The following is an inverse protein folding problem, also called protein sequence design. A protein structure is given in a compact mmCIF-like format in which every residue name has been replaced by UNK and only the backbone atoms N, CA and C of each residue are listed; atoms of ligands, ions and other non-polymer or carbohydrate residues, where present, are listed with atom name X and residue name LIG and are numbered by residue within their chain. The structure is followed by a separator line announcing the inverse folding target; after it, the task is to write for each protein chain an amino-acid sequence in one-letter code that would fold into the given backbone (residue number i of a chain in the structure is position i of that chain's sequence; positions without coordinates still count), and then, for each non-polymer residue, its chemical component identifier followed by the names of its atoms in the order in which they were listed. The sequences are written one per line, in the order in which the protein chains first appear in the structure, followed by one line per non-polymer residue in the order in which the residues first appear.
data_IF_891396056786
#
_entry.id   IF_891396056786
#
_cell.length_a   1.000
_cell.length_b   1.000
_cell.length_c   1.000
_cell.angle_alpha   90.00
_cell.angle_beta   90.00
_cell.angle_gamma   90.00
#
_symmetry.space_group_name_H-M   'P 1'
#
loop_
_entity.id
_entity.type
_entity.pdbx_description
1 polymer ?
#
# COMPACT_ATOMS: atom_id res chain seq x y z
N UNK A 1 13.54 -77.24 9.85
CA UNK A 1 12.41 -76.23 10.48
C UNK A 1 12.92 -74.87 10.88
N UNK A 2 12.02 -74.08 10.46
CA UNK A 2 11.97 -73.13 10.11
C UNK A 2 12.87 -72.14 11.56
N UNK A 3 13.37 -70.96 11.57
CA UNK A 3 12.88 -69.88 12.96
C UNK A 3 12.25 -68.92 12.24
N UNK A 4 11.63 -68.55 12.63
CA UNK A 4 10.39 -67.27 12.72
C UNK A 4 11.61 -65.81 13.58
N UNK A 5 11.88 -65.29 11.94
CA UNK A 5 12.45 -63.32 12.80
C UNK A 5 11.21 -62.75 12.50
N UNK A 6 10.91 -62.37 13.48
CA UNK A 6 10.41 -61.01 13.52
C UNK A 6 10.89 -60.26 12.79
N UNK A 7 9.35 -59.61 11.71
CA UNK A 7 9.93 -58.22 10.96
C UNK A 7 9.53 -56.97 11.92
N UNK A 8 10.34 -56.32 12.56
CA UNK A 8 10.33 -54.75 12.75
C UNK A 8 9.97 -53.98 11.65
N UNK A 9 8.36 -53.55 11.57
CA UNK A 9 8.63 -52.33 11.00
C UNK A 9 8.41 -50.72 11.51
N UNK A 10 9.65 -50.61 10.54
CA UNK A 10 10.65 -49.33 10.90
C UNK A 10 9.30 -48.21 10.80
N UNK A 11 8.68 -47.77 11.15
CA UNK A 11 7.86 -46.26 11.06
C UNK A 11 8.85 -45.17 11.26
N UNK A 12 8.80 -44.55 9.62
CA UNK A 12 10.00 -43.02 9.66
C UNK A 12 8.79 -42.16 10.88
N UNK A 13 9.42 -42.04 12.21
CA UNK A 13 8.93 -40.76 12.73
C UNK A 13 9.69 -39.42 12.07
N UNK A 14 9.15 -38.80 11.80
CA UNK A 14 9.12 -37.32 11.19
C UNK A 14 9.83 -36.32 12.63
N UNK A 15 11.25 -36.13 12.14
CA UNK A 15 11.83 -35.57 13.41
C UNK A 15 11.06 -34.00 13.68
N UNK A 16 10.37 -33.44 14.72
CA UNK A 16 10.15 -32.65 14.55
C UNK A 16 11.45 -31.33 14.48
N UNK A 17 11.38 -30.38 12.97
CA UNK A 17 12.28 -29.39 12.83
C UNK A 17 12.55 -28.06 13.83
N UNK A 18 12.87 -28.36 14.73
CA UNK A 18 12.95 -26.97 15.68
C UNK A 18 13.24 -25.53 14.79
N UNK A 19 12.06 -25.17 14.48
CA UNK A 19 11.91 -23.77 13.80
C UNK A 19 12.60 -22.51 14.76
N UNK A 20 13.52 -22.45 14.63
CA UNK A 20 14.39 -21.28 15.09
C UNK A 20 13.64 -19.79 14.97
N UNK A 21 13.13 -19.37 15.45
CA UNK A 21 11.80 -18.26 15.65
C UNK A 21 13.20 -17.14 15.21
N UNK A 22 14.20 -16.83 15.90
CA UNK A 22 15.06 -15.70 15.08
C UNK A 22 15.89 -15.65 13.87
N UNK A 23 15.04 -16.95 12.84
CA UNK A 23 15.54 -16.53 11.22
C UNK A 23 14.28 -16.66 10.20
N UNK A 24 14.03 -15.07 10.04
CA UNK A 24 13.02 -14.33 9.45
C UNK A 24 12.76 -14.83 7.95
N UNK A 25 13.99 -15.53 7.28
CA UNK A 25 13.82 -16.24 6.33
C UNK A 25 12.83 -17.87 6.65
N UNK A 26 13.17 -18.22 7.63
CA UNK A 26 12.50 -20.03 8.43
C UNK A 26 11.08 -19.06 8.29
N UNK A 27 10.72 -18.57 9.23
CA UNK A 27 9.52 -17.62 9.68
C UNK A 27 8.87 -17.51 7.82
N UNK A 28 9.22 -16.58 7.32
CA UNK A 28 8.47 -16.73 5.90
C UNK A 28 7.93 -17.69 5.18
N UNK A 29 9.13 -18.37 5.02
CA UNK A 29 8.75 -19.95 4.52
C UNK A 29 7.72 -20.89 5.43
N UNK A 30 7.49 -20.58 6.27
CA UNK A 30 6.51 -21.03 6.62
C UNK A 30 5.06 -20.35 7.00
N UNK A 31 5.09 -19.34 7.08
CA UNK A 31 4.15 -18.52 6.82
C UNK A 31 3.35 -18.07 5.79
N UNK A 32 4.14 -18.54 4.49
CA UNK A 32 3.79 -18.31 2.86
C UNK A 32 3.20 -20.22 2.76
N UNK A 33 3.28 -20.86 3.54
CA UNK A 33 3.11 -22.29 3.75
C UNK A 33 1.77 -22.33 4.31
N UNK A 34 1.60 -21.65 5.34
CA UNK A 34 0.45 -22.02 6.20
C UNK A 34 -0.64 -20.71 6.28
N UNK A 35 -0.13 -19.78 5.80
CA UNK A 35 -1.19 -18.52 5.71
C UNK A 35 -1.98 -19.41 4.64
N UNK A 36 -3.77 -19.28 4.93
CA UNK A 36 -4.82 -19.37 4.29
C UNK A 36 -5.35 -18.27 3.63
N UNK A 37 -5.44 -18.06 2.23
CA UNK A 37 -5.80 -16.93 1.68
C UNK A 37 -7.38 -17.57 1.33
N UNK A 38 -8.13 -16.50 1.09
CA UNK A 38 -9.48 -16.67 1.00
C UNK A 38 -9.83 -15.01 0.38
N UNK A 39 -11.25 -15.04 -0.06
CA UNK A 39 -11.43 -13.67 -0.57
C UNK A 39 -11.71 -12.95 0.79
N UNK A 40 -11.87 -11.21 1.01
CA UNK A 40 -11.98 -10.75 1.56
C UNK A 40 -12.64 -9.12 1.41
N UNK A 41 -13.36 -8.84 1.98
CA UNK A 41 -13.49 -7.52 1.01
C UNK A 41 -13.33 -6.36 2.18
N UNK A 42 -12.94 -4.74 1.67
CA UNK A 42 -12.23 -3.81 2.56
C UNK A 42 -12.84 -2.63 1.68
N UNK A 43 -13.75 -2.08 2.31
CA UNK A 43 -14.10 -0.39 1.66
C UNK A 43 -15.25 -0.83 0.47
N UNK A 44 -16.01 -2.01 0.33
CA UNK A 44 -16.68 -2.46 -0.33
C UNK A 44 -16.23 -2.72 -1.95
N UNK A 45 -14.85 -2.89 -1.49
CA UNK A 45 -14.09 -4.16 -2.53
C UNK A 45 -13.65 -5.17 -2.04
N UNK A 46 -14.38 -6.58 -3.32
CA UNK A 46 -13.24 -7.74 -2.53
C UNK A 46 -11.91 -8.20 -3.74
N UNK A 47 -11.35 -8.68 -2.01
CA UNK A 47 -9.56 -9.21 -2.75
C UNK A 47 -9.70 -10.61 -2.45
N UNK A 48 -9.70 -11.30 -4.07
CA UNK A 48 -9.24 -13.21 -3.95
C UNK A 48 -7.77 -12.82 -3.14
N UNK A 49 -7.36 -14.50 -3.38
CA UNK A 49 -6.08 -14.83 -2.33
C UNK A 49 -5.11 -13.87 -1.63
N UNK A 50 -6.02 -13.41 -0.56
CA UNK A 50 -6.18 -12.35 0.77
C UNK A 50 -6.22 -12.68 2.03
N UNK A 51 -6.00 -12.27 2.88
CA UNK A 51 -6.03 -12.67 4.15
C UNK A 51 -5.93 -11.34 4.86
N UNK A 52 -6.44 -11.21 5.98
CA UNK A 52 -6.64 -10.17 6.88
C UNK A 52 -5.13 -10.36 8.13
N UNK A 53 -5.11 -9.21 8.36
CA UNK A 53 -3.57 -8.64 9.23
C UNK A 53 -3.80 -9.38 10.59
N UNK A 54 -5.41 -9.68 11.11
CA UNK A 54 -5.52 -10.01 12.33
C UNK A 54 -4.85 -11.95 12.05
N UNK A 55 -5.38 -12.34 11.25
CA UNK A 55 -4.69 -13.90 10.66
C UNK A 55 -3.65 -13.75 10.34
N UNK A 56 -3.01 -12.94 9.70
CA UNK A 56 -1.43 -13.04 9.97
C UNK A 56 -0.31 -13.11 11.35
N UNK A 57 -1.40 -11.99 12.15
CA UNK A 57 -0.65 -11.96 13.14
C UNK A 57 -0.79 -12.91 14.57
N UNK A 58 -1.96 -13.49 14.32
CA UNK A 58 -2.48 -14.87 14.77
C UNK A 58 -1.71 -15.93 14.50
N UNK A 59 -1.67 -16.27 13.14
CA UNK A 59 -0.31 -17.23 12.56
C UNK A 59 0.75 -17.24 12.92
N UNK A 60 1.26 -15.96 12.74
CA UNK A 60 3.03 -15.70 13.44
C UNK A 60 3.01 -15.78 14.52
N UNK A 61 2.33 -15.29 15.64
CA UNK A 61 2.20 -15.60 17.12
C UNK A 61 2.32 -17.01 17.26
N UNK A 62 1.52 -18.11 15.97
CA UNK A 62 1.81 -20.03 15.81
C UNK A 62 3.04 -20.05 15.83
N UNK A 63 3.74 -19.62 14.57
CA UNK A 63 5.08 -20.02 14.18
C UNK A 63 6.25 -19.78 15.29
N UNK A 64 5.53 -18.24 15.81
CA UNK A 64 7.33 -17.82 16.61
C UNK A 64 7.08 -18.24 18.38
N UNK A 65 5.74 -19.02 18.17
CA UNK A 65 5.11 -20.05 19.82
C UNK A 65 5.30 -18.49 20.82
N UNK A 66 4.64 -17.75 20.35
CA UNK A 66 4.82 -16.24 20.91
C UNK A 66 3.58 -16.04 21.81
N UNK A 67 3.21 -15.70 22.92
CA UNK A 67 1.80 -14.78 23.25
C UNK A 67 1.79 -13.24 22.61
N UNK A 68 3.19 -12.76 23.12
CA UNK A 68 3.52 -11.76 22.42
C UNK A 68 2.87 -11.07 21.12
N UNK A 69 1.73 -10.63 21.05
CA UNK A 69 1.19 -10.27 19.43
C UNK A 69 2.65 -9.22 18.81
N UNK A 70 3.27 -8.17 19.68
CA UNK A 70 3.74 -7.26 19.48
C UNK A 70 5.51 -7.61 18.83
N UNK A 71 5.82 -9.23 18.93
CA UNK A 71 6.35 -9.52 18.62
C UNK A 71 6.09 -10.48 17.27
N UNK A 72 5.09 -11.02 17.01
CA UNK A 72 4.68 -11.49 15.52
C UNK A 72 4.78 -10.16 14.49
N UNK A 73 4.13 -8.64 14.97
CA UNK A 73 3.63 -7.68 14.30
C UNK A 73 5.42 -7.06 13.95
N UNK A 74 6.13 -7.33 14.30
CA UNK A 74 7.46 -6.69 14.81
C UNK A 74 8.14 -7.71 12.86
N UNK A 75 7.59 -9.28 13.15
CA UNK A 75 8.19 -9.79 12.41
C UNK A 75 7.23 -10.04 11.00
N UNK A 76 6.00 -10.01 11.44
CA UNK A 76 5.81 -9.39 10.00
C UNK A 76 5.69 -8.22 9.45
N UNK A 77 6.20 -7.10 10.05
CA UNK A 77 6.43 -5.90 9.27
C UNK A 77 7.76 -6.41 8.71
N UNK A 78 8.76 -7.42 9.19
CA UNK A 78 9.88 -7.70 8.88
C UNK A 78 9.62 -8.89 7.53
N UNK A 79 8.91 -8.94 7.07
CA UNK A 79 8.39 -10.12 6.10
C UNK A 79 8.15 -8.70 4.91
N UNK A 80 7.02 -7.71 5.20
CA UNK A 80 6.67 -6.54 4.52
C UNK A 80 7.71 -5.99 4.06
N UNK A 81 8.73 -5.77 5.05
CA UNK A 81 9.50 -4.97 4.45
C UNK A 81 10.70 -5.53 3.27
N UNK A 82 10.74 -7.02 3.31
CA UNK A 82 11.59 -7.92 2.40
C UNK A 82 10.17 -8.15 0.83
N UNK A 83 9.48 -7.55 1.17
CA UNK A 83 8.12 -7.55 0.11
C UNK A 83 7.45 -9.30 -0.19
N UNK A 84 7.54 -9.79 0.84
CA UNK A 84 6.99 -10.89 1.31
C UNK A 84 5.36 -11.32 0.56
N UNK A 85 4.83 -9.97 1.97
CA UNK A 85 3.70 -9.93 2.22
C UNK A 85 3.26 -7.89 1.82
N UNK A 86 1.88 -7.23 1.28
CA UNK A 86 1.94 -6.31 1.19
C UNK A 86 0.27 -6.13 1.61
N UNK A 87 0.04 -5.00 2.00
CA UNK A 87 -1.12 -4.08 1.94
C UNK A 87 -1.89 -3.97 1.09
N UNK A 88 -2.72 -4.67 0.46
CA UNK A 88 -3.82 -4.37 -1.37
C UNK A 88 -3.95 -3.04 -1.36
N UNK A 89 -4.05 -2.18 -0.71
CA UNK A 89 -3.82 -0.71 -0.95
C UNK A 89 -2.48 0.30 -0.63
N UNK A 90 -1.51 -0.35 -0.30
CA UNK A 90 0.14 -0.59 -0.37
C UNK A 90 -0.04 0.88 0.58
N UNK A 91 -0.92 0.80 1.42
CA UNK A 91 -1.03 2.09 2.21
C UNK A 91 0.01 1.91 3.46
N UNK A 92 -0.30 1.03 3.88
CA UNK A 92 0.57 1.01 5.80
C UNK A 92 0.90 -0.59 6.05
N UNK A 93 2.20 -0.46 6.55
CA UNK A 93 2.75 -1.39 7.25
C UNK A 93 1.69 -2.95 7.80
N UNK A 94 2.34 -4.15 8.11
CA UNK A 94 1.27 -5.07 8.39
C UNK A 94 0.78 -4.53 10.14
N UNK A 95 -0.52 -4.52 10.68
CA UNK A 95 -1.32 -4.14 10.94
C UNK A 95 -1.72 -5.63 11.62
N UNK A 96 -1.80 -5.07 13.30
CA UNK A 96 -3.19 -6.37 13.75
C UNK A 96 -4.38 -5.92 13.58
N UNK A 97 -5.06 -6.41 12.82
CA UNK A 97 -6.99 -5.71 12.38
C UNK A 97 -7.55 -6.72 11.30
N UNK A 98 -8.50 -6.46 11.28
CA UNK A 98 -9.04 -7.55 10.54
C UNK A 98 -10.08 -6.87 9.25
N UNK A 99 -10.05 -5.49 9.63
CA UNK A 99 -10.09 -4.43 8.43
C UNK A 99 -8.78 -4.17 7.61
N UNK A 100 -7.40 -4.62 7.80
CA UNK A 100 -6.54 -4.15 6.76
C UNK A 100 -6.46 -5.84 5.83
N UNK A 101 -6.38 -5.54 5.02
CA UNK A 101 -6.16 -6.65 3.77
C UNK A 101 -4.53 -6.98 3.33
N UNK A 102 -3.93 -7.92 3.26
CA UNK A 102 -2.63 -8.03 3.09
C UNK A 102 -2.96 -9.48 1.60
N UNK A 103 -1.64 -9.31 1.31
CA UNK A 103 -1.60 -10.27 -0.09
C UNK A 103 -0.25 -10.75 -0.24
N UNK A 104 -0.03 -11.89 -0.67
CA UNK A 104 1.28 -12.59 -1.04
C UNK A 104 1.84 -12.27 -2.36
N UNK A 105 3.46 -11.99 -2.56
CA UNK A 105 4.16 -11.11 -3.20
C UNK A 105 4.08 -12.10 -4.44
N UNK A 106 3.76 -12.96 -4.10
CA UNK A 106 3.92 -15.01 -5.04
C UNK A 106 2.96 -15.89 -4.82
N UNK A 107 1.29 -15.04 -5.23
CA UNK A 107 0.46 -16.51 -5.50
C UNK A 107 0.80 -16.36 -6.65
N UNK A 108 0.91 -18.04 -6.84
CA UNK A 108 0.98 -18.30 -8.28
C UNK A 108 -0.16 -18.89 -8.72
N UNK A 109 -0.67 -17.95 -9.78
CA UNK A 109 -1.48 -18.03 -10.41
C UNK A 109 -1.70 -16.76 -11.47
N UNK A 110 -1.13 -17.36 -12.21
CA UNK A 110 -0.45 -15.86 -13.76
C UNK A 110 -1.94 -15.74 -14.41
N UNK A 111 -2.97 -15.09 -14.72
CA UNK A 111 -4.15 -14.71 -15.84
C UNK A 111 -4.12 -13.23 -15.67
N UNK A 112 -3.34 -12.15 -15.83
CA UNK A 112 -3.60 -11.46 -16.56
C UNK A 112 -2.62 -9.78 -15.35
N UNK A 113 -1.58 -9.22 -16.33
CA UNK A 113 -0.87 -8.74 -15.76
C UNK A 113 0.05 -8.71 -14.97
N UNK A 114 1.27 -9.61 -15.84
CA UNK A 114 2.41 -9.81 -15.28
C UNK A 114 3.20 -8.41 -14.62
N UNK A 115 4.23 -7.96 -13.68
CA UNK A 115 4.99 -7.33 -13.41
C UNK A 115 4.83 -6.75 -11.79
N UNK A 116 6.38 -6.51 -11.14
CA UNK A 116 7.00 -7.12 -11.40
C UNK A 116 7.78 -7.40 -9.37
N UNK A 117 8.31 -8.01 -8.98
CA UNK A 117 9.26 -8.75 -8.01
C UNK A 117 9.95 -7.49 -7.83
N UNK A 118 9.80 -6.52 -6.86
CA UNK A 118 10.91 -5.61 -6.54
C UNK A 118 12.31 -5.85 -6.59
N UNK A 119 12.54 -5.92 -7.97
CA UNK A 119 13.94 -5.91 -8.10
C UNK A 119 14.82 -5.64 -7.51
N UNK A 120 15.65 -5.97 -6.41
CA UNK A 120 16.98 -4.80 -5.35
C UNK A 120 17.69 -4.49 -6.75
N UNK A 121 18.26 -3.43 -6.13
CA UNK A 121 18.88 -2.34 -7.12
C UNK A 121 20.05 -3.17 -7.06
N UNK A 122 20.19 -3.87 -6.80
CA UNK A 122 21.79 -5.06 -6.57
C UNK A 122 21.59 -6.10 -7.38
N UNK A 123 20.23 -6.43 -7.86
CA UNK A 123 20.32 -7.27 -9.40
C UNK A 123 19.93 -6.59 -10.76
N UNK A 124 19.82 -5.02 -11.13
CA UNK A 124 19.71 -4.81 -11.32
C UNK A 124 21.00 -3.98 -12.29
N UNK A 125 21.86 -4.37 -11.69
CA UNK A 125 23.31 -3.86 -11.73
C UNK A 125 24.55 -5.06 -11.47
N UNK A 126 25.49 -5.00 -12.96
CA UNK A 126 26.71 -5.99 -12.76
C UNK A 126 27.05 -6.40 -11.34
N UNK A 127 27.58 -7.90 -11.40
CA UNK A 127 27.92 -8.05 -9.89
C UNK A 127 29.13 -7.70 -9.09
N UNK A 128 29.72 -7.31 -10.32
CA UNK A 128 31.01 -6.26 -10.09
C UNK A 128 31.20 -5.20 -9.53
N UNK A 129 29.75 -4.49 -9.55
CA UNK A 129 29.54 -3.12 -8.84
C UNK A 129 28.88 -3.35 -7.69
N UNK A 130 28.33 -4.87 -7.13
CA UNK A 130 27.98 -4.95 -5.99
C UNK A 130 28.57 -5.28 -4.63
N UNK A 131 29.29 -6.42 -5.47
CA UNK A 131 30.99 -6.42 -4.86
C UNK A 131 31.93 -5.52 -4.53
N UNK A 132 32.11 -4.26 -5.31
CA UNK A 132 32.74 -3.00 -4.84
C UNK A 132 32.71 -2.30 -4.28
N UNK A 133 31.11 -2.14 -3.89
CA UNK A 133 30.31 -1.23 -3.19
C UNK A 133 29.78 -1.65 -1.76
N UNK A 134 30.49 -0.56 -0.77
CA UNK A 134 30.09 -0.82 0.56
C UNK A 134 28.86 -1.23 1.16
N UNK A 135 28.48 -2.06 2.17
CA UNK A 135 27.22 -2.82 2.54
C UNK A 135 26.07 -1.46 2.61
N UNK A 136 26.60 -0.59 3.65
CA UNK A 136 26.07 0.97 3.89
C UNK A 136 25.74 1.47 2.50
N UNK A 137 26.62 1.76 1.50
CA UNK A 137 26.07 2.15 0.08
C UNK A 137 25.10 1.42 -0.88
N UNK A 138 25.16 0.40 -0.25
CA UNK A 138 23.90 -1.10 -1.12
C UNK A 138 22.99 -0.42 -0.35
N UNK A 139 22.56 -0.54 0.19
CA UNK A 139 21.29 -0.34 1.19
C UNK A 139 20.88 1.17 1.41
N UNK A 140 21.78 2.08 1.08
CA UNK A 140 21.48 3.25 0.59
C UNK A 140 21.06 3.25 -0.96
N UNK A 141 21.37 2.30 -2.17
CA UNK A 141 21.07 2.55 -3.10
C UNK A 141 19.86 1.69 -3.30
N UNK A 142 19.64 0.71 -2.57
CA UNK A 142 18.18 -0.12 -2.51
C UNK A 142 16.92 0.68 -1.99
N UNK A 143 17.09 2.06 -0.96
CA UNK A 143 16.13 2.81 -0.88
C UNK A 143 15.72 4.22 -2.05
N UNK A 144 17.09 4.14 -2.64
CA UNK A 144 17.06 5.25 -3.57
C UNK A 144 16.18 4.94 -4.55
N UNK A 145 16.53 3.50 -5.17
CA UNK A 145 15.78 2.28 -5.86
C UNK A 145 14.58 2.18 -5.64
N UNK A 146 13.87 2.15 -4.54
CA UNK A 146 12.30 1.78 -4.04
C UNK A 146 11.75 3.17 -4.38
N UNK A 147 12.60 4.73 -3.69
CA UNK A 147 11.69 5.53 -4.49
C UNK A 147 11.44 5.98 -5.77
N UNK A 148 12.70 5.53 -6.75
CA UNK A 148 12.31 5.47 -8.47
C UNK A 148 11.06 4.77 -9.02
N UNK A 149 11.56 3.48 -8.45
CA UNK A 149 10.24 2.52 -8.60
C UNK A 149 9.07 3.17 -8.73
N UNK A 150 8.90 3.30 -7.00
CA UNK A 150 7.24 3.51 -6.42
C UNK A 150 6.72 4.83 -7.02
N UNK A 151 7.71 5.72 -7.26
CA UNK A 151 7.54 7.10 -8.16
C UNK A 151 6.96 6.28 -9.76
N UNK A 152 7.46 6.05 -9.91
CA UNK A 152 7.33 5.72 -11.51
C UNK A 152 5.95 5.20 -11.40
N UNK A 153 5.15 4.31 -10.96
CA UNK A 153 4.30 3.54 -9.98
C UNK A 153 3.37 4.64 -10.09
N UNK A 154 3.65 5.56 -9.16
CA UNK A 154 2.82 6.44 -8.73
C UNK A 154 2.57 7.04 -9.38
N UNK A 155 3.35 8.06 -10.88
CA UNK A 155 2.97 8.38 -11.94
C UNK A 155 2.20 8.03 -12.79
N UNK A 156 1.99 6.85 -13.26
CA UNK A 156 1.44 6.11 -13.73
C UNK A 156 0.10 5.25 -13.05
N UNK A 157 0.13 5.55 -11.85
CA UNK A 157 -1.41 5.59 -11.22
C UNK A 157 -2.15 6.99 -11.60
N UNK A 158 -1.67 7.90 -11.34
CA UNK A 158 -1.95 9.27 -11.57
C UNK A 158 -2.57 9.58 -13.10
N UNK A 159 -1.82 9.41 -13.73
CA UNK A 159 -1.97 9.14 -15.98
C UNK A 159 -3.38 8.33 -15.64
N UNK A 160 -3.17 7.12 -15.29
CA UNK A 160 -4.67 6.60 -15.30
C UNK A 160 -5.74 7.15 -14.54
N UNK A 161 -5.97 7.51 -13.30
CA UNK A 161 -6.54 8.29 -12.70
C UNK A 161 -7.29 9.64 -13.62
N UNK A 162 -5.86 10.00 -14.28
CA UNK A 162 -6.79 11.37 -14.97
C UNK A 162 -7.42 11.06 -16.48
N UNK A 163 -6.88 9.95 -17.05
CA UNK A 163 -7.18 9.31 -18.51
C UNK A 163 -8.50 9.05 -18.21
N UNK A 164 -8.81 8.13 -17.14
CA UNK A 164 -10.79 7.59 -16.87
C UNK A 164 -11.17 8.81 -16.44
N UNK A 165 -10.96 9.62 -15.40
CA UNK A 165 -11.57 10.71 -15.21
C UNK A 165 -12.00 11.55 -16.58
N UNK A 166 -11.06 11.78 -17.49
CA UNK A 166 -11.22 12.60 -18.67
C UNK A 166 -12.55 11.79 -19.42
N UNK A 167 -11.95 11.00 -19.82
CA UNK A 167 -12.98 9.75 -20.40
C UNK A 167 -14.42 9.87 -19.57
N UNK A 168 -14.79 9.84 -18.70
CA UNK A 168 -15.67 9.57 -17.78
C UNK A 168 -16.89 10.81 -17.77
N UNK A 169 -15.85 11.87 -17.58
CA UNK A 169 -16.43 13.28 -17.31
C UNK A 169 -16.87 13.67 -19.15
N UNK A 170 -15.96 13.40 -20.13
CA UNK A 170 -16.60 13.15 -21.47
C UNK A 170 -17.80 12.07 -21.94
N UNK A 171 -18.20 11.22 -21.62
CA UNK A 171 -18.89 10.19 -21.07
C UNK A 171 -20.29 10.68 -20.95
N UNK A 172 -20.48 11.34 -19.96
CA UNK A 172 -21.08 12.21 -19.29
C UNK A 172 -21.85 13.58 -19.80
N UNK A 173 -20.41 14.33 -20.24
CA UNK A 173 -20.95 14.97 -21.30
C UNK A 173 -21.14 15.29 -22.42
N UNK A 174 -21.56 14.05 -23.08
CA UNK A 174 -21.83 13.75 -24.29
C UNK A 174 -23.03 14.23 -24.78
N UNK A 175 -23.40 15.25 -25.52
CA UNK A 175 -24.92 15.45 -26.00
C UNK A 175 -25.61 15.18 -25.90
N UNK A 176 -26.62 14.56 -25.87
CA UNK A 176 -27.90 14.47 -25.95
C UNK A 176 -28.86 15.78 -26.69
N UNK A 177 -28.62 16.35 -27.48
CA UNK A 177 -29.50 17.48 -27.45
C UNK A 177 -29.67 18.85 -26.84
N UNK A 178 -28.98 19.81 -27.88
CA UNK A 178 -29.41 21.14 -27.27
C UNK A 178 -29.19 21.93 -26.16
N UNK A 179 -28.56 21.34 -24.80
CA UNK A 179 -28.49 22.44 -24.02
C UNK A 179 -27.01 21.81 -23.42
N UNK A 180 -26.00 22.95 -24.03
CA UNK A 180 -24.52 23.34 -23.02
C UNK A 180 -24.34 23.93 -21.71
N UNK A 181 -25.12 22.68 -20.88
CA UNK A 181 -24.70 23.69 -19.40
C UNK A 181 -23.04 23.01 -19.12
N UNK A 182 -22.72 24.35 -18.74
CA UNK A 182 -21.24 24.26 -18.13
C UNK A 182 -21.91 24.13 -16.87
N UNK A 183 -21.16 22.49 -16.48
CA UNK A 183 -21.65 22.01 -14.98
C UNK A 183 -20.44 22.76 -14.13
N UNK A 184 -20.51 23.47 -12.98
CA UNK A 184 -19.59 24.29 -12.42
C UNK A 184 -19.11 23.67 -11.26
N UNK A 185 -19.50 22.53 -11.00
CA UNK A 185 -19.08 21.57 -10.59
C UNK A 185 -19.70 19.73 -10.23
N UNK A 186 -19.06 18.93 -10.88
CA UNK A 186 -19.24 17.54 -11.20
C UNK A 186 -18.85 16.97 -10.01
N UNK A 187 -19.56 16.88 -8.95
CA UNK A 187 -19.98 15.67 -8.42
C UNK A 187 -19.51 14.23 -8.67
N UNK A 188 -18.27 13.99 -8.61
CA UNK A 188 -17.56 12.89 -8.82
C UNK A 188 -18.72 11.56 -8.18
N UNK A 189 -19.16 11.58 -6.84
CA UNK A 189 -19.60 10.52 -5.92
C UNK A 189 -21.17 10.67 -5.97
N UNK A 190 -21.70 11.31 -6.97
CA UNK A 190 -23.41 11.49 -6.48
C UNK A 190 -24.47 11.24 -7.67
N UNK A 191 -24.01 11.24 -8.51
CA UNK A 191 -24.64 10.19 -9.56
C UNK A 191 -24.38 9.80 -10.88
N UNK A 192 -23.70 8.48 -11.66
CA UNK A 192 -23.58 8.25 -12.44
C UNK A 192 -22.39 8.00 -13.44
N UNK A 193 -21.07 8.53 -13.11
CA UNK A 193 -19.96 8.26 -13.53
C UNK A 193 -19.78 6.91 -13.16
N UNK A 194 -19.79 5.89 -13.63
CA UNK A 194 -19.35 4.42 -13.63
C UNK A 194 -17.54 4.12 -14.07
N UNK A 195 -16.97 4.89 -13.81
CA UNK A 195 -15.50 5.38 -13.64
C UNK A 195 -14.81 3.41 -13.14
N UNK A 196 -15.43 2.96 -12.19
CA UNK A 196 -14.79 1.39 -11.91
C UNK A 196 -15.11 0.49 -12.83
N UNK A 197 -15.98 0.62 -14.02
CA UNK A 197 -15.96 -0.46 -14.51
C UNK A 197 -14.52 -0.43 -15.91
N UNK A 198 -13.91 0.73 -15.64
CA UNK A 198 -12.61 0.63 -16.80
C UNK A 198 -11.23 0.00 -16.18
N UNK A 199 -10.71 -1.01 -16.82
CA UNK A 199 -9.87 -2.00 -16.33
C UNK A 199 -8.44 -1.36 -15.74
N UNK A 200 -8.72 -0.15 -15.57
CA UNK A 200 -7.09 1.07 -15.62
C UNK A 200 -7.59 1.47 -13.79
N UNK A 201 -9.09 1.37 -13.47
CA UNK A 201 -9.00 1.52 -12.19
C UNK A 201 -9.05 -0.08 -11.44
N UNK A 202 -8.49 -1.03 -12.15
CA UNK A 202 -8.26 -1.96 -11.53
C UNK A 202 -9.59 -2.47 -10.12
N UNK A 203 -10.43 -1.79 -10.51
CA UNK A 203 -12.25 -2.17 -9.45
C UNK A 203 -11.59 -1.48 -8.51
N UNK A 204 -11.13 -0.22 -8.28
CA UNK A 204 -11.08 0.49 -7.20
C UNK A 204 -11.47 1.79 -7.27
N UNK A 205 -12.32 2.16 -5.90
CA UNK A 205 -13.14 3.37 -5.95
C UNK A 205 -12.35 5.01 -6.57
N UNK A 206 -12.94 5.54 -7.07
CA UNK A 206 -12.14 7.30 -7.45
C UNK A 206 -11.55 7.33 -6.19
N UNK A 207 -12.04 7.33 -5.37
CA UNK A 207 -11.84 8.02 -3.70
C UNK A 207 -10.05 7.67 -3.43
N UNK A 208 -10.22 6.36 -3.77
CA UNK A 208 -8.66 5.67 -3.15
C UNK A 208 -8.33 6.18 -4.34
N UNK A 209 -8.18 6.75 -5.14
CA UNK A 209 -6.88 7.37 -6.36
C UNK A 209 -6.76 8.92 -5.62
N UNK A 210 -8.47 9.56 -5.42
CA UNK A 210 -7.84 11.13 -4.77
C UNK A 210 -6.88 10.81 -3.82
N UNK A 211 -7.03 9.93 -2.99
CA UNK A 211 -6.36 10.37 -1.72
C UNK A 211 -4.69 9.77 -2.06
N UNK A 212 -4.35 8.96 -2.90
CA UNK A 212 -2.51 8.86 -3.30
C UNK A 212 -1.58 9.69 -3.17
N UNK A 213 -2.24 10.81 -3.94
CA UNK A 213 -1.30 12.05 -3.67
C UNK A 213 -0.63 12.98 -2.22
N UNK A 214 -1.90 12.96 -2.02
CA UNK A 214 -1.44 12.76 -0.28
C UNK A 214 -0.78 12.15 1.03
N UNK A 215 -1.13 10.57 0.31
CA UNK A 215 -0.41 9.79 1.12
C UNK A 215 0.89 9.55 0.84
N UNK A 216 1.42 9.69 -0.65
CA UNK A 216 2.26 9.89 -1.30
C UNK A 216 2.89 11.09 -0.38
N UNK A 217 2.86 11.79 -0.79
CA UNK A 217 3.50 12.91 0.14
C UNK A 217 4.02 12.61 1.47
N UNK A 218 3.45 12.33 2.81
CA UNK A 218 3.44 11.34 3.63
C UNK A 218 4.85 10.47 3.81
N UNK A 219 4.95 9.72 2.13
CA UNK A 219 5.90 8.67 2.46
C UNK A 219 7.57 9.64 2.08
N UNK A 220 7.77 10.24 1.27
CA UNK A 220 8.93 11.38 1.04
C UNK A 220 9.78 10.93 2.10
N UNK A 221 9.52 11.90 3.72
CA UNK A 221 9.77 11.80 4.41
C UNK A 221 10.54 10.43 5.18
N UNK A 222 9.54 9.25 4.84
CA UNK A 222 10.29 8.04 5.44
C UNK A 222 11.22 7.47 4.50
N UNK A 223 10.83 7.72 3.44
CA UNK A 223 11.92 6.58 2.37
C UNK A 223 13.77 8.15 2.46
N UNK A 224 13.32 8.97 2.28
CA UNK A 224 14.73 9.96 2.14
C UNK A 224 15.26 10.07 3.66
N UNK A 225 14.85 10.12 4.97
CA UNK A 225 15.35 9.49 6.05
C UNK A 225 16.91 8.62 5.90
N UNK A 226 16.15 7.07 5.89
CA UNK A 226 16.80 6.40 5.70
C UNK A 226 17.97 6.66 4.39
N UNK A 227 17.65 7.18 3.42
CA UNK A 227 19.19 7.25 2.21
C UNK A 227 19.99 8.72 3.34
N UNK A 228 19.53 9.67 3.90
CA UNK A 228 20.41 11.11 4.62
C UNK A 228 21.28 9.57 5.87
N UNK A 229 20.66 8.76 6.63
CA UNK A 229 21.61 7.92 7.73
C UNK A 229 22.42 7.80 6.60
N UNK A 230 22.15 6.88 5.77
CA UNK A 230 23.70 5.67 5.18
C UNK A 230 24.00 7.07 4.28
N UNK A 231 24.13 7.88 3.77
CA UNK A 231 25.06 8.46 3.07
C UNK A 231 26.16 8.65 3.62
N UNK A 232 27.71 9.53 3.09
CA UNK A 232 28.85 9.50 3.46
C UNK A 232 28.67 10.96 3.77
N UNK A 233 29.86 11.30 4.88
CA UNK A 233 29.47 12.47 5.73
C UNK A 233 30.62 13.75 4.56
N UNK A 234 31.31 13.39 3.48
CA UNK A 234 31.41 13.84 2.64
C UNK A 234 30.07 14.44 1.41
N UNK A 235 29.01 13.81 1.51
CA UNK A 235 27.89 13.23 0.55
C UNK A 235 27.12 14.82 0.50
N UNK A 236 26.53 15.51 -0.50
CA UNK A 236 25.53 16.44 -0.51
C UNK A 236 24.17 16.47 0.06
N UNK A 237 23.56 15.04 -0.27
CA UNK A 237 22.87 14.55 0.44
C UNK A 237 22.70 14.57 1.99
N UNK A 238 23.80 14.60 2.77
CA UNK A 238 23.62 15.16 4.49
C UNK A 238 23.19 17.01 4.24
N UNK A 239 23.12 17.76 3.64
CA UNK A 239 22.76 19.08 3.59
C UNK A 239 21.42 19.45 2.52
N UNK A 240 21.41 18.56 1.24
CA UNK A 240 20.18 18.55 0.54
C UNK A 240 19.06 17.94 1.00
N UNK A 241 19.17 16.67 1.65
CA UNK A 241 18.14 15.58 1.94
C UNK A 241 17.44 16.17 3.48
N UNK A 242 18.11 17.26 4.58
CA UNK A 242 17.48 18.19 5.13
C UNK A 242 16.67 19.42 4.81
N UNK A 243 17.12 20.08 3.74
CA UNK A 243 16.35 21.25 3.13
C UNK A 243 15.15 20.59 2.69
N UNK A 244 15.14 19.36 1.84
CA UNK A 244 14.10 18.57 1.12
C UNK A 244 12.68 18.69 1.90
N UNK A 245 13.43 17.78 3.30
CA UNK A 245 12.21 17.22 4.35
C UNK A 245 11.90 18.14 4.70
N UNK A 246 12.47 19.41 4.84
CA UNK A 246 11.92 20.77 5.75
C UNK A 246 10.84 21.59 4.49
N UNK A 247 11.53 21.44 3.15
CA UNK A 247 10.18 21.48 2.19
C UNK A 247 9.15 20.60 2.53
N UNK A 248 8.93 19.63 2.40
CA UNK A 248 7.99 18.38 2.54
C UNK A 248 6.91 19.09 3.74
N UNK A 249 7.75 19.03 4.29
CA UNK A 249 7.10 19.21 6.19
C UNK A 249 6.19 20.48 6.11
N UNK A 250 6.67 21.53 5.34
CA UNK A 250 5.89 22.92 5.29
C UNK A 250 4.90 22.57 4.46
N UNK A 251 4.84 21.74 2.93
CA UNK A 251 3.66 21.63 2.31
C UNK A 251 2.52 20.23 2.78
N UNK A 252 3.13 19.35 3.84
CA UNK A 252 2.24 18.69 4.49
C UNK A 252 1.13 19.61 5.33
N UNK A 253 1.95 20.66 6.01
CA UNK A 253 1.31 21.26 6.65
C UNK A 253 0.62 21.82 6.00
N UNK A 254 0.93 22.77 5.11
CA UNK A 254 -0.24 23.67 4.26
C UNK A 254 -1.59 22.71 3.77
N UNK A 255 -1.00 21.30 4.00
CA UNK A 255 -1.99 20.52 3.44
C UNK A 255 -3.50 20.48 4.40
N UNK A 256 -2.48 20.07 5.37
CA UNK A 256 -3.59 19.58 6.55
C UNK A 256 -4.31 21.11 6.94
N UNK A 257 -3.79 22.43 6.99
CA UNK A 257 -4.20 23.56 7.18
C UNK A 257 -5.40 23.98 6.48
N UNK A 258 -5.46 23.71 4.97
CA UNK A 258 -6.44 23.91 3.97
C UNK A 258 -7.23 22.52 3.60
N UNK A 259 -7.02 21.85 4.28
CA UNK A 259 -7.82 20.24 4.28
C UNK A 259 -8.92 20.80 5.61
N UNK A 260 -8.41 21.57 7.09
CA UNK A 260 -9.13 21.66 8.13
C UNK A 260 -10.10 22.71 7.75
N UNK A 261 -9.31 23.69 7.16
CA UNK A 261 -10.40 24.95 6.29
C UNK A 261 -11.43 24.33 5.49
N UNK A 262 -11.15 23.69 4.39
CA UNK A 262 -12.55 22.99 3.67
C UNK A 262 -13.18 22.14 4.65
N UNK A 263 -13.60 20.97 5.58
CA UNK A 263 -13.92 20.75 6.46
C UNK A 263 -14.99 21.46 7.23
N UNK A 264 -14.31 22.32 7.93
CA UNK A 264 -14.84 23.50 8.42
C UNK A 264 -16.12 24.38 7.80
N UNK A 265 -15.46 24.29 6.63
CA UNK A 265 -16.74 25.26 5.41
C UNK A 265 -17.86 24.08 5.46
N UNK A 266 -17.48 22.91 4.76
CA UNK A 266 -18.37 22.10 4.65
C UNK A 266 -19.40 21.69 5.69
N UNK A 267 -19.19 21.60 6.91
CA UNK A 267 -19.76 21.97 8.09
C UNK A 267 -20.72 22.96 8.60
N UNK A 268 -19.87 24.04 8.40
CA UNK A 268 -20.84 25.39 8.58
C UNK A 268 -22.30 25.24 7.62
N UNK A 269 -21.65 24.73 6.36
CA UNK A 269 -22.57 24.68 5.26
C UNK A 269 -24.06 23.82 5.96
N UNK A 270 -23.72 22.73 6.05
CA UNK A 270 -24.43 21.73 6.18
C UNK A 270 -24.87 22.23 8.21
N UNK A 271 -24.55 23.24 8.91
CA UNK A 271 -25.18 23.61 10.09
C UNK A 271 -26.18 24.50 9.74
N UNK A 272 -26.20 25.27 8.76
CA UNK A 272 -26.56 27.07 7.98
C UNK A 272 -27.79 25.90 7.53
N UNK A 273 -27.89 24.76 6.63
CA UNK A 273 -29.01 24.23 5.87
C UNK A 273 -29.89 23.80 7.03
N UNK A 274 -29.12 23.25 8.19
CA UNK A 274 -30.21 22.53 9.22
C UNK A 274 -31.19 23.75 9.85
N UNK A 275 -30.40 24.88 10.92
CA UNK A 275 -30.95 25.92 11.11
C UNK A 275 -31.68 26.36 10.56
N UNK A 276 -31.21 27.14 9.43
CA UNK A 276 -32.55 28.27 8.12
C UNK A 276 -33.40 27.32 7.23
N UNK A 277 -32.84 26.12 6.47
CA UNK A 277 -33.09 25.55 5.64
C UNK A 277 -33.07 26.14 4.96
N UNK A 278 -31.62 26.77 4.27
CA UNK A 278 -31.43 27.59 3.32
C UNK A 278 -30.59 26.79 1.94
N UNK A 279 -30.64 26.58 0.78
CA UNK A 279 -29.61 26.22 0.09
C UNK A 279 -28.44 27.50 -0.08
N UNK A 280 -27.76 26.94 -0.27
CA UNK A 280 -26.14 27.79 0.06
C UNK A 280 -26.29 29.39 -0.80
N UNK A 281 -27.42 29.34 -2.41
CA UNK A 281 -27.26 30.10 -3.53
C UNK A 281 -28.50 31.42 -2.76
N UNK A 282 -29.38 31.13 -1.64
CA UNK A 282 -30.11 31.87 -1.64
C UNK A 282 -29.63 33.01 -0.58
N UNK A 283 -29.34 34.33 -1.52
CA UNK A 283 -29.24 35.75 -0.90
C UNK A 283 -30.27 36.52 -0.31
N UNK A 284 -29.82 36.83 1.35
CA UNK A 284 -30.58 37.26 1.68
C UNK A 284 -30.95 38.72 1.35
N UNK A 285 -31.48 38.72 1.54
CA UNK A 285 -32.90 40.11 0.69
C UNK A 285 -32.50 40.89 2.07
N UNK A 286 -32.04 42.19 1.87
CA UNK A 286 -31.63 42.84 2.48
C UNK A 286 -33.02 43.42 3.17
N UNK A 287 -32.88 43.47 4.33
CA UNK A 287 -33.91 44.40 5.26
C UNK A 287 -33.43 45.25 6.19
#
# INVERSE_FOLDING_TARGET
MSLARRESTTSVTSIPIDIYPALLSQVGKEFISRIVLSTHSKDTLEYSDSFNGKQAVDLLSQILKTKDRNVAILIGRALDAQGIIHDVTWSHRLRDSVNEIYKLSHSKDEGGLQEPIAELWSSMVPIDVVQSTSKSEITRQETIYEIIVTEKEFVADLENTINVSDRCVFQYNRPARSEFKIVKEVDLTTEGIECEKYPEFRKLPIESFLARPTTRLGRYPLLLKPVLEKAAENNPDKTLIPQALAAFKTVLTTINIEAGKAENLLRLGRLQKQIFGLEPDQEVGHI
#
